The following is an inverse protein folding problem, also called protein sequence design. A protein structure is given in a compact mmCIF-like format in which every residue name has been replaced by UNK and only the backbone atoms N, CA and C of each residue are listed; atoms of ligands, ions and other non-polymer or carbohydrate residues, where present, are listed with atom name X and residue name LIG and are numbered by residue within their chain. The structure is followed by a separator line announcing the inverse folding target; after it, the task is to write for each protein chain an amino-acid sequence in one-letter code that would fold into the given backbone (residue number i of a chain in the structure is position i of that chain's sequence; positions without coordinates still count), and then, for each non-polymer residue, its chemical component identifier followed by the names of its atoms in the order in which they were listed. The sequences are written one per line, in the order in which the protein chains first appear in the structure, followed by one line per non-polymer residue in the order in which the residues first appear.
data_IF_707437229861
#
_entry.id   IF_707437229861
#
_cell.length_a   1.000
_cell.length_b   1.000
_cell.length_c   1.000
_cell.angle_alpha   90.00
_cell.angle_beta   90.00
_cell.angle_gamma   90.00
#
_symmetry.space_group_name_H-M   'P 1'
#
loop_
_entity.id
_entity.type
_entity.pdbx_description
1 polymer ?
#
# COMPACT_ATOMS: atom_id res chain seq x y z
N UNK A 1 -2.81 16.41 -13.69
CA UNK A 1 -3.90 16.76 -13.34
C UNK A 1 -4.39 16.67 -11.90
N UNK A 2 -5.71 16.47 -11.85
CA UNK A 2 -6.09 16.01 -10.35
C UNK A 2 -5.93 14.63 -10.66
N UNK A 3 -5.71 13.46 -9.51
CA UNK A 3 -5.76 12.10 -9.17
C UNK A 3 -7.53 11.49 -9.80
N UNK A 4 -7.03 10.29 -10.53
CA UNK A 4 -8.63 9.72 -11.08
C UNK A 4 -9.01 9.01 -9.87
N UNK A 5 -10.39 8.82 -9.75
CA UNK A 5 -10.69 8.54 -8.31
C UNK A 5 -10.68 7.35 -7.82
N UNK A 6 -11.11 6.65 -8.94
CA UNK A 6 -10.79 5.21 -8.80
C UNK A 6 -9.96 4.72 -8.58
N UNK A 7 -8.38 5.00 -9.51
CA UNK A 7 -7.21 4.95 -8.75
C UNK A 7 -6.82 5.58 -7.28
N UNK A 8 -6.86 6.25 -6.65
CA UNK A 8 -7.12 6.75 -5.43
C UNK A 8 -8.00 6.08 -4.42
N UNK A 9 -9.08 5.38 -4.62
CA UNK A 9 -10.22 5.25 -3.74
C UNK A 9 -9.33 3.65 -3.40
N UNK A 10 -8.81 2.88 -4.71
CA UNK A 10 -8.21 1.56 -4.78
C UNK A 10 -6.64 1.59 -3.24
N UNK A 11 -5.76 2.52 -3.40
CA UNK A 11 -4.56 2.27 -2.95
C UNK A 11 -5.06 2.88 -1.55
N UNK A 12 -5.66 4.37 -1.53
CA UNK A 12 -6.28 5.05 -0.18
C UNK A 12 -7.36 4.66 0.68
N UNK A 13 -8.30 4.09 -0.29
CA UNK A 13 -9.52 3.27 0.79
C UNK A 13 -9.58 2.00 0.88
N UNK A 14 -10.02 1.51 -0.29
CA UNK A 14 -10.51 0.13 -0.15
C UNK A 14 -9.52 -0.84 0.21
N UNK A 15 -8.27 -1.04 -0.08
CA UNK A 15 -6.98 -1.61 0.14
C UNK A 15 -7.05 -1.81 1.49
N UNK A 16 -6.31 -0.14 2.24
CA UNK A 16 -6.16 -0.24 3.79
C UNK A 16 -7.44 -0.44 4.44
N UNK A 17 -8.38 0.20 3.78
CA UNK A 17 -9.86 -0.55 5.13
C UNK A 17 -10.17 -1.60 4.85
N UNK A 18 -9.58 -2.49 3.79
CA UNK A 18 -9.62 -4.34 4.37
C UNK A 18 -8.72 -4.88 5.03
N UNK A 19 -7.22 -4.12 4.91
CA UNK A 19 -6.61 -4.60 5.58
C UNK A 19 -6.85 -4.52 7.14
N UNK A 20 -7.12 -3.44 7.56
CA UNK A 20 -7.56 -2.93 8.85
C UNK A 20 -8.67 -3.56 9.59
N UNK A 21 -10.06 -3.73 8.52
CA UNK A 21 -10.87 -4.45 9.24
C UNK A 21 -10.48 -5.69 8.93
N UNK A 22 -10.25 -6.37 8.36
CA UNK A 22 -10.28 -7.70 8.26
C UNK A 22 -9.04 -8.43 7.91
N UNK A 23 -7.70 -7.81 8.71
CA UNK A 23 -6.27 -8.14 8.89
C UNK A 23 -5.87 -9.90 8.72
N UNK A 24 -6.40 -10.62 9.25
CA UNK A 24 -6.57 -12.40 9.04
C UNK A 24 -7.10 -12.97 7.57
N UNK A 25 -7.79 -12.06 7.06
CA UNK A 25 -8.72 -12.49 5.85
C UNK A 25 -7.72 -11.81 4.60
N UNK A 26 -6.75 -11.21 4.48
CA UNK A 26 -6.47 -10.22 3.62
C UNK A 26 -5.04 -10.76 3.39
N UNK A 27 -4.75 -10.65 5.08
CA UNK A 27 -3.21 -11.78 4.63
C UNK A 27 -3.37 -13.05 4.11
N UNK A 28 -4.28 -13.85 3.95
CA UNK A 28 -4.50 -15.25 3.72
C UNK A 28 -4.26 -15.12 2.02
N UNK A 29 -5.25 -14.02 1.45
CA UNK A 29 -5.49 -13.60 0.29
C UNK A 29 -4.20 -13.50 -0.01
N UNK A 30 -3.15 -12.41 -0.06
CA UNK A 30 -1.83 -12.00 0.00
C UNK A 30 -1.09 -12.76 0.00
N UNK A 31 -0.68 -13.45 1.23
CA UNK A 31 0.73 -14.71 1.59
C UNK A 31 0.66 -15.78 1.85
N UNK A 32 -0.91 -16.54 1.77
CA UNK A 32 -1.05 -17.70 1.73
C UNK A 32 -1.70 -18.49 0.44
N UNK A 33 -2.41 -18.18 -0.07
CA UNK A 33 -3.07 -18.35 -1.52
C UNK A 33 -2.39 -18.39 -2.76
N UNK A 34 -2.21 -18.89 -3.68
CA UNK A 34 -1.85 -19.09 -4.91
C UNK A 34 -1.71 -18.01 -5.78
N UNK A 35 -1.00 -17.40 -6.76
CA UNK A 35 -1.23 -16.44 -7.47
C UNK A 35 -2.05 -15.99 -8.41
N UNK A 36 -3.06 -16.80 -8.90
CA UNK A 36 -3.73 -16.76 -9.86
C UNK A 36 -5.52 -15.96 -8.50
N UNK A 37 -5.30 -17.21 -7.20
CA UNK A 37 -6.19 -16.64 -6.69
C UNK A 37 -6.27 -15.21 -5.89
N UNK A 38 -4.78 -14.97 -5.54
CA UNK A 38 -4.31 -13.59 -5.28
C UNK A 38 -4.62 -12.14 -6.42
N UNK A 39 -4.46 -12.97 -7.79
CA UNK A 39 -4.59 -11.80 -8.93
C UNK A 39 -6.42 -11.33 -9.02
N UNK A 40 -7.23 -12.93 -9.06
CA UNK A 40 -8.60 -12.61 -9.01
C UNK A 40 -8.73 -11.76 -7.94
N UNK A 41 -8.87 -11.72 -6.84
CA UNK A 41 -9.23 -11.10 -5.15
C UNK A 41 -8.71 -9.59 -5.57
N UNK A 42 -7.46 -9.28 -5.90
CA UNK A 42 -7.12 -7.92 -6.41
C UNK A 42 -7.86 -7.45 -7.83
N UNK A 43 -8.32 -7.73 -8.79
CA UNK A 43 -9.46 -7.82 -9.12
C UNK A 43 -10.47 -7.65 -8.96
N UNK A 44 -11.00 -8.34 -7.97
CA UNK A 44 -12.41 -7.79 -7.25
C UNK A 44 -11.99 -6.86 -6.43
N UNK A 45 -10.90 -6.41 -5.80
CA UNK A 45 -10.96 -5.63 -5.05
C UNK A 45 -11.07 -4.13 -5.76
N UNK A 46 -10.46 -3.91 -7.01
CA UNK A 46 -10.05 -2.95 -8.09
C UNK A 46 -11.28 -2.86 -8.41
N UNK A 47 -12.25 -3.59 -9.17
CA UNK A 47 -13.98 -2.77 -9.21
C UNK A 47 -14.81 -3.03 -8.50
N UNK A 48 -14.38 -2.79 -7.17
CA UNK A 48 -14.80 -2.62 -5.85
C UNK A 48 -14.89 -1.05 -5.81
N UNK A 49 -13.22 -1.16 -5.80
CA UNK A 49 -12.85 0.07 -5.93
C UNK A 49 -13.71 1.55 -7.39
N UNK A 50 -13.47 0.93 -7.98
CA UNK A 50 -14.45 1.58 -9.25
C UNK A 50 -15.89 2.07 -9.26
N UNK A 51 -16.72 0.58 -8.34
CA UNK A 51 -18.09 0.49 -8.19
C UNK A 51 -18.32 2.57 -8.15
N UNK A 52 -18.34 2.81 -6.75
CA UNK A 52 -19.29 3.98 -7.07
C UNK A 52 -18.89 5.44 -8.13
N UNK A 53 -18.13 5.21 -8.75
CA UNK A 53 -18.05 6.10 -9.70
C UNK A 53 -18.54 5.81 -11.40
N UNK A 54 -19.31 6.93 -12.07
CA UNK A 54 -19.41 6.75 -13.30
C UNK A 54 -18.53 5.78 -14.07
N UNK A 55 -19.32 5.45 -15.05
CA UNK A 55 -18.17 4.25 -16.22
C UNK A 55 -17.05 4.79 -16.46
N UNK A 56 -16.72 5.99 -16.87
CA UNK A 56 -16.14 6.59 -18.19
C UNK A 56 -14.98 7.49 -16.67
N UNK A 57 -15.07 7.40 -15.57
CA UNK A 57 -14.12 7.17 -14.33
C UNK A 57 -13.26 5.78 -13.73
N UNK A 58 -14.32 5.12 -14.39
CA UNK A 58 -13.75 3.42 -14.25
C UNK A 58 -12.12 3.12 -15.21
N UNK A 59 -11.01 2.91 -14.18
CA UNK A 59 -10.27 2.26 -15.05
C UNK A 59 -10.04 0.91 -15.05
N UNK A 60 -9.57 0.41 -16.44
CA UNK A 60 -8.84 -0.82 -16.56
C UNK A 60 -7.90 -1.40 -15.37
N UNK A 61 -7.76 -2.46 -14.80
CA UNK A 61 -6.86 -3.23 -14.30
C UNK A 61 -5.31 -3.37 -14.86
N UNK A 62 -5.03 -2.66 -15.92
CA UNK A 62 -3.89 -2.73 -16.83
C UNK A 62 -2.60 -2.26 -15.86
N UNK A 63 -2.04 -3.58 -15.91
CA UNK A 63 -0.74 -3.29 -15.15
C UNK A 63 -0.52 -3.75 -13.85
N UNK A 64 -2.57 -4.32 -13.09
CA UNK A 64 -2.40 -4.80 -11.62
C UNK A 64 -1.21 -6.10 -11.65
N UNK A 65 -0.64 -6.04 -10.64
CA UNK A 65 0.17 -7.22 -10.23
C UNK A 65 0.25 -7.01 -8.96
N UNK A 66 0.44 -8.87 -7.95
CA UNK A 66 1.05 -8.56 -6.90
C UNK A 66 2.46 -9.77 -6.60
N UNK A 67 3.42 -9.47 -6.01
CA UNK A 67 4.47 -9.75 -6.17
C UNK A 67 4.81 -10.24 -4.47
N UNK A 68 5.04 -11.19 -4.02
CA UNK A 68 5.57 -11.78 -2.47
C UNK A 68 7.44 -11.26 -2.35
N UNK A 69 7.62 -10.67 -1.69
CA UNK A 69 9.49 -10.66 -1.64
C UNK A 69 9.49 -11.03 0.12
N UNK A 70 10.75 -11.55 0.11
CA UNK A 70 11.41 -12.00 1.65
C UNK A 70 11.58 -10.06 1.69
N UNK A 71 11.67 -9.56 2.87
CA UNK A 71 12.97 -8.70 3.10
C UNK A 71 13.75 -8.35 3.90
N UNK A 72 13.35 -9.53 5.05
CA UNK A 72 14.36 -9.96 6.05
C UNK A 72 14.13 -11.41 6.56
N UNK A 73 14.54 -12.13 7.27
CA UNK A 73 13.94 -13.34 7.84
C UNK A 73 12.81 -12.86 8.97
N UNK A 74 12.42 -11.90 9.32
CA UNK A 74 10.98 -11.55 9.83
C UNK A 74 10.22 -10.78 9.11
N UNK A 75 10.23 -10.75 8.10
CA UNK A 75 9.75 -9.77 7.01
C UNK A 75 9.47 -10.59 6.00
N UNK A 76 7.28 -10.35 5.52
CA UNK A 76 7.38 -10.59 3.98
C UNK A 76 6.55 -9.47 3.40
N UNK A 77 6.72 -8.67 1.96
CA UNK A 77 6.17 -7.95 1.63
C UNK A 77 5.37 -8.26 0.30
N UNK A 78 3.91 -7.90 0.42
CA UNK A 78 3.43 -7.80 -1.06
C UNK A 78 3.02 -6.52 -1.88
N UNK A 79 3.81 -6.52 -2.54
CA UNK A 79 3.83 -5.47 -3.33
C UNK A 79 2.87 -5.61 -4.24
N UNK A 80 1.87 -4.97 -4.39
CA UNK A 80 0.98 -4.40 -5.61
C UNK A 80 1.35 -3.46 -6.66
N UNK A 81 1.46 -3.66 -7.74
CA UNK A 81 2.00 -2.96 -8.74
C UNK A 81 0.69 -2.12 -9.02
N UNK A 82 0.00 -1.27 -9.47
CA UNK A 82 -0.78 -0.05 -10.06
C UNK A 82 -0.86 0.08 -10.80
N UNK A 83 -2.25 0.55 -12.13
CA UNK A 83 -1.87 0.99 -13.17
C UNK A 83 -1.34 2.51 -13.15
N UNK A 84 -0.47 2.62 -13.94
CA UNK A 84 0.50 3.75 -14.38
C UNK A 84 -0.26 4.91 -13.58
N UNK A 85 0.74 5.59 -12.47
CA UNK A 85 -0.42 6.81 -11.69
C UNK A 85 0.70 8.08 -13.13
N UNK A 86 0.13 8.86 -12.70
CA UNK A 86 -0.38 10.29 -13.99
C UNK A 86 -0.53 11.28 -13.67
N UNK A 87 -1.34 11.46 -12.11
CA UNK A 87 -1.33 12.39 -11.29
C UNK A 87 -0.73 13.00 -10.02
N UNK A 88 -0.51 13.87 -9.36
CA UNK A 88 -0.45 13.42 -7.91
C UNK A 88 -1.07 12.82 -7.14
N UNK A 89 -0.57 12.47 -6.08
CA UNK A 89 -1.16 11.37 -4.94
C UNK A 89 -1.67 10.04 -5.54
N UNK A 90 -1.53 9.73 -6.78
CA UNK A 90 -1.89 8.66 -6.91
C UNK A 90 -0.60 7.57 -7.20
N UNK A 91 -0.53 6.35 -6.39
CA UNK A 91 0.10 5.13 -6.14
C UNK A 91 0.88 4.86 -6.96
N UNK A 92 2.27 4.95 -7.47
CA UNK A 92 2.82 3.26 -8.33
C UNK A 92 2.45 1.96 -8.02
N UNK A 93 3.40 2.23 -6.55
CA UNK A 93 2.79 0.69 -5.87
C UNK A 93 2.40 1.28 -4.39
N UNK A 94 1.86 -0.51 -4.06
CA UNK A 94 1.59 -0.36 -2.54
C UNK A 94 2.69 -1.47 -2.18
N UNK A 95 3.38 -1.65 -0.68
CA UNK A 95 3.39 -2.95 -0.13
C UNK A 95 2.78 -2.96 1.09
N UNK A 96 1.94 -4.09 1.26
CA UNK A 96 1.86 -4.80 2.77
C UNK A 96 2.46 -5.59 3.05
N UNK A 97 3.37 -5.28 4.53
CA UNK A 97 4.30 -5.90 4.91
C UNK A 97 4.09 -6.33 6.49
N UNK A 98 4.39 -7.46 6.23
CA UNK A 98 3.83 -8.69 7.06
C UNK A 98 4.53 -9.31 7.82
N UNK A 99 5.04 -9.48 9.27
CA UNK A 99 5.94 -9.84 10.21
C UNK A 99 4.95 -11.10 10.63
N UNK A 100 5.10 -12.44 10.81
CA UNK A 100 4.23 -13.62 11.23
C UNK A 100 3.87 -13.22 13.04
N UNK A 101 3.38 -13.99 13.90
CA UNK A 101 3.45 -14.24 15.24
C UNK A 101 4.52 -15.62 15.22
N UNK A 102 5.28 -15.29 15.66
CA UNK A 102 6.30 -16.22 16.60
C UNK A 102 6.19 -16.70 17.77
N UNK A 103 6.36 -18.09 18.02
CA UNK A 103 6.29 -18.79 19.54
C UNK A 103 7.96 -18.34 19.99
N UNK A 104 7.25 -17.86 21.25
CA UNK A 104 8.78 -18.01 22.16
C UNK A 104 8.94 -18.78 22.85
N UNK A 105 9.89 -19.16 24.11
CA UNK A 105 9.88 -19.79 25.14
C UNK A 105 9.18 -20.30 26.02
N UNK A 106 8.09 -20.80 25.90
CA UNK A 106 7.00 -20.50 27.24
C UNK A 106 5.99 -20.22 26.11
N UNK A 107 4.34 -20.84 26.23
CA UNK A 107 3.39 -20.54 25.77
C UNK A 107 2.72 -19.17 24.84
N UNK A 108 3.63 -18.32 25.02
CA UNK A 108 3.17 -17.18 24.32
C UNK A 108 3.29 -16.68 22.45
N UNK A 109 2.59 -16.60 21.89
CA UNK A 109 3.02 -16.06 20.28
C UNK A 109 3.14 -14.71 20.28
N UNK A 110 4.10 -14.20 19.74
CA UNK A 110 4.40 -12.12 19.66
C UNK A 110 3.22 -12.34 18.80
N UNK A 111 2.62 -10.69 19.04
CA UNK A 111 1.64 -10.03 17.71
C UNK A 111 1.65 -10.36 16.49
N UNK A 112 1.53 -10.48 15.46
CA UNK A 112 1.72 -9.89 13.92
C UNK A 112 2.07 -8.33 13.86
N UNK A 113 2.97 -8.34 12.87
CA UNK A 113 3.12 -6.32 12.62
C UNK A 113 3.23 -6.59 11.42
N UNK A 114 2.06 -5.35 11.18
CA UNK A 114 1.82 -4.80 9.76
C UNK A 114 2.05 -3.92 9.35
N UNK A 115 2.48 -3.68 8.04
CA UNK A 115 2.47 -1.85 7.48
C UNK A 115 1.76 -1.87 6.44
N UNK A 116 1.48 -0.69 6.01
CA UNK A 116 0.82 -0.46 4.92
C UNK A 116 1.77 0.35 3.92
N UNK A 117 2.38 0.47 3.28
CA UNK A 117 3.29 1.67 2.30
C UNK A 117 2.53 1.68 1.01
N UNK A 118 2.74 3.31 0.38
CA UNK A 118 2.58 3.68 -0.92
C UNK A 118 3.60 4.47 -0.98
N UNK A 119 4.55 4.27 -2.18
CA UNK A 119 4.89 4.69 -3.74
C UNK A 119 3.87 6.11 -4.62
N UNK A 120 4.09 6.60 -3.41
CA UNK A 120 3.21 8.43 -4.23
C UNK A 120 3.92 9.21 -5.39
N UNK A 121 3.39 8.76 -6.52
CA UNK A 121 3.80 10.23 -7.73
C UNK A 121 3.59 11.94 -6.94
N UNK A 122 4.30 12.59 -6.99
CA UNK A 122 4.32 13.88 -6.38
C UNK A 122 4.72 15.17 -7.35
N UNK A 123 4.60 15.80 -6.95
CA UNK A 123 4.75 17.50 -7.93
C UNK A 123 5.45 18.50 -7.02
N UNK A 124 6.72 18.89 -7.11
CA UNK A 124 7.04 19.41 -6.13
C UNK A 124 6.76 21.05 -7.01
N UNK A 125 6.05 21.86 -6.56
CA UNK A 125 5.79 23.28 -7.07
C UNK A 125 6.93 23.95 -7.34
N UNK A 126 7.85 23.50 -6.07
CA UNK A 126 9.03 24.51 -6.25
C UNK A 126 9.99 24.84 -6.97
N UNK A 127 10.72 23.20 -7.62
CA UNK A 127 11.19 23.09 -8.29
C UNK A 127 10.67 22.53 -9.44
N UNK A 128 9.28 22.49 -9.83
CA UNK A 128 8.89 22.21 -11.01
C UNK A 128 9.30 20.79 -11.31
N UNK A 129 9.24 19.73 -10.88
CA UNK A 129 9.71 18.56 -10.99
C UNK A 129 8.66 17.10 -10.59
N UNK A 130 8.45 16.25 -11.02
CA UNK A 130 7.88 15.06 -10.63
C UNK A 130 8.78 14.24 -9.40
N UNK A 131 8.24 13.82 -9.04
CA UNK A 131 8.74 13.12 -7.89
C UNK A 131 8.03 11.84 -7.02
N UNK A 132 8.95 11.03 -6.36
CA UNK A 132 8.12 9.77 -5.62
C UNK A 132 8.22 10.44 -4.18
N UNK A 133 7.31 10.07 -3.35
CA UNK A 133 6.98 9.94 -2.55
C UNK A 133 7.02 8.74 -1.47
N UNK A 134 7.35 8.22 -0.53
CA UNK A 134 7.13 7.03 0.48
C UNK A 134 6.67 7.59 1.22
N UNK A 135 5.04 6.42 1.87
CA UNK A 135 4.13 6.85 2.85
C UNK A 135 3.99 5.98 3.15
N UNK A 136 2.90 6.25 4.53
CA UNK A 136 2.43 4.86 5.41
C UNK A 136 1.23 5.16 5.95
N UNK A 137 0.00 3.96 5.51
CA UNK A 137 -1.32 4.48 6.05
C UNK A 137 -1.13 3.43 7.52
N UNK A 138 -1.75 4.23 8.51
CA UNK A 138 -1.83 3.63 9.94
C UNK A 138 -3.23 3.53 10.16
N UNK A 139 -3.79 2.79 11.07
CA UNK A 139 -5.02 3.22 11.54
C UNK A 139 -5.23 4.21 12.21
N UNK A 140 -4.36 5.34 12.60
CA UNK A 140 -4.31 7.02 13.03
C UNK A 140 -4.60 7.59 11.60
N UNK A 141 -3.73 7.41 10.34
CA UNK A 141 -3.76 8.08 9.07
C UNK A 141 -3.27 7.93 8.23
N UNK A 142 -2.34 8.83 7.58
CA UNK A 142 -1.77 8.81 6.64
C UNK A 142 -0.45 9.64 6.57
N UNK A 143 0.97 8.79 6.48
CA UNK A 143 2.23 9.62 7.01
C UNK A 143 3.05 9.66 5.82
N UNK A 144 3.21 10.98 5.37
CA UNK A 144 4.42 10.96 4.27
C UNK A 144 5.79 11.24 4.94
N UNK A 145 7.06 10.40 4.11
CA UNK A 145 7.90 10.35 5.06
C UNK A 145 9.32 10.72 3.96
N UNK A 146 8.48 11.90 3.06
CA UNK A 146 9.54 12.59 2.07
C UNK A 146 9.41 11.90 0.75
N UNK A 147 10.64 12.63 -0.34
CA UNK A 147 11.51 11.89 -1.39
C UNK A 147 11.28 10.16 -1.08
N UNK A 148 10.67 9.89 -2.14
CA UNK A 148 11.15 8.23 -1.94
C UNK A 148 11.99 7.57 -3.20
N UNK A 149 12.30 6.36 -3.44
CA UNK A 149 12.73 5.73 -4.05
C UNK A 149 12.39 5.80 -5.59
N UNK A 150 13.01 5.43 -6.66
CA UNK A 150 12.61 5.48 -8.12
C UNK A 150 11.57 4.67 -8.31
N UNK A 151 10.30 4.59 -9.27
CA UNK A 151 9.16 3.22 -9.22
C UNK A 151 9.20 2.05 -9.40
N UNK A 152 10.59 1.40 -9.32
CA UNK A 152 10.64 0.09 -9.22
C UNK A 152 10.27 -0.86 -7.99
N UNK A 153 10.02 -1.94 -8.15
CA UNK A 153 9.91 -2.97 -6.87
C UNK A 153 10.98 -3.06 -6.14
N UNK A 154 12.38 -3.21 -6.58
CA UNK A 154 13.81 -3.27 -5.79
C UNK A 154 14.01 -2.27 -5.36
N UNK A 155 13.99 -1.13 -5.77
CA UNK A 155 14.00 0.35 -5.07
C UNK A 155 13.33 0.55 -3.72
N UNK A 156 11.60 0.28 -4.00
CA UNK A 156 10.87 0.42 -3.21
C UNK A 156 11.08 -0.32 -1.89
N UNK A 157 11.39 -1.52 -2.27
CA UNK A 157 11.63 -2.74 -1.50
C UNK A 157 12.91 -2.62 -0.23
N UNK A 158 13.86 -1.67 -0.91
CA UNK A 158 15.25 -1.18 -0.31
C UNK A 158 14.60 -0.04 0.53
N UNK A 159 13.82 0.68 0.72
CA UNK A 159 13.49 2.04 0.74
C UNK A 159 12.71 1.74 2.14
N UNK A 160 11.63 0.68 2.01
CA UNK A 160 10.99 0.40 3.39
C UNK A 160 11.84 -0.56 4.19
N UNK A 161 12.54 -1.49 3.70
CA UNK A 161 13.54 -2.09 4.85
C UNK A 161 14.46 -0.93 5.55
N UNK A 162 15.42 0.21 4.96
CA UNK A 162 15.43 0.92 5.35
C UNK A 162 14.80 1.34 6.38
N UNK A 163 13.27 1.95 6.33
CA UNK A 163 12.54 2.60 7.40
C UNK A 163 12.40 1.78 8.37
N UNK A 164 12.40 0.70 8.05
CA UNK A 164 11.76 -0.31 9.02
C UNK A 164 12.84 -0.80 10.12
N UNK A 165 14.32 -0.54 9.10
CA UNK A 165 15.39 -0.42 10.63
C UNK A 165 15.30 0.99 11.17
N UNK A 166 15.26 2.37 10.89
CA UNK A 166 15.40 3.53 10.96
C UNK A 166 14.42 3.98 11.78
N UNK A 167 13.30 3.63 11.55
CA UNK A 167 11.66 4.24 12.06
C UNK A 167 11.82 5.63 12.10
N UNK A 168 11.90 6.47 11.05
CA UNK A 168 12.07 8.16 10.66
C UNK A 168 10.83 8.82 11.36
N UNK A 169 10.92 10.01 11.35
CA UNK A 169 10.07 10.64 11.67
C UNK A 169 8.65 11.26 10.51
N UNK A 170 7.50 11.07 10.65
CA UNK A 170 7.22 11.56 9.15
C UNK A 170 7.22 13.15 8.90
N UNK A 171 7.83 13.35 7.61
CA UNK A 171 7.81 14.51 6.99
C UNK A 171 6.33 15.67 7.82
N UNK A 172 5.00 14.80 7.23
CA UNK A 172 3.70 15.23 7.05
C UNK A 172 3.11 14.21 7.63
N UNK A 173 1.86 14.46 8.43
CA UNK A 173 0.90 13.49 8.77
C UNK A 173 -0.34 13.97 8.74
N UNK A 174 -1.46 12.99 7.62
CA UNK A 174 -2.58 13.26 7.59
C UNK A 174 -3.66 12.63 8.33
N UNK A 175 -4.82 13.02 9.28
CA UNK A 175 -5.31 12.22 9.91
C UNK A 175 -6.52 12.48 8.83
N UNK A 176 -7.26 11.37 8.48
CA UNK A 176 -8.33 11.41 7.91
C UNK A 176 -9.64 11.59 8.52
N UNK A 177 -10.93 12.11 7.96
CA UNK A 177 -11.77 12.83 8.85
C UNK A 177 -13.01 11.66 9.58
N UNK A 178 -13.64 11.72 11.04
CA UNK A 178 -14.60 10.19 11.27
C UNK A 178 -14.97 9.80 10.30
N UNK A 179 -15.46 10.55 9.68
CA UNK A 179 -16.47 9.85 8.51
C UNK A 179 -16.09 8.74 7.66
N UNK A 180 -14.75 8.58 7.42
CA UNK A 180 -14.01 7.89 6.81
C UNK A 180 -13.38 6.86 7.48
N UNK A 181 -13.81 6.43 9.08
CA UNK A 181 -12.68 5.92 10.22
C UNK A 181 -13.69 4.66 9.99
N UNK A 182 -14.93 4.40 9.51
CA UNK A 182 -16.03 3.42 9.62
C UNK A 182 -15.72 1.86 8.78
#
# INVERSE_FOLDING_TARGET
GSPRPHHYEFAHGTLPRALWRHPGLFINILFWENAASREESLHTYWELAGEPYPEHEQLPADGLNCQIHLLDQEYQAAVITLPEARAAVEAHMVAIVYRPPRRRLIFWKTKPVLHYFTLELACDRTENRWLNLLCEWTPMGHHNYGEGPPAEVPAFLQAIQQFLDNRPNPVSAYEPPPNQRR
#
